data_IF_808196649066
#
_entry.id   IF_808196649066
#
_cell.length_a   1.000
_cell.length_b   1.000
_cell.length_c   1.000
_cell.angle_alpha   90.00
_cell.angle_beta   90.00
_cell.angle_gamma   90.00
#
_symmetry.space_group_name_H-M   'P 1'
#
loop_
_entity.id
_entity.type
_entity.pdbx_description
1 polymer ?
#
# COMPACT_ATOMS: atom_id res chain seq x y z
N UNK A 1 -4.20 -13.05 1.48
CA UNK A 1 -4.58 -12.05 0.38
C UNK A 1 -4.35 -10.52 0.74
N UNK A 2 -3.51 -9.70 0.52
CA UNK A 2 -3.43 -8.00 0.82
C UNK A 2 -2.74 -7.33 -0.19
N UNK A 3 -2.95 -6.04 0.11
CA UNK A 3 -2.50 -5.30 -1.43
C UNK A 3 -1.46 -4.51 -0.87
N UNK A 4 -0.40 -4.12 -1.63
CA UNK A 4 0.79 -3.55 -1.66
C UNK A 4 0.93 -2.79 -2.64
N UNK A 5 1.40 -1.50 -2.40
CA UNK A 5 1.83 -0.49 -3.10
C UNK A 5 3.52 -0.68 -3.59
N UNK A 6 3.66 -0.40 -4.89
CA UNK A 6 4.81 -0.20 -5.44
C UNK A 6 5.02 1.37 -5.75
N UNK A 7 6.29 2.10 -6.17
CA UNK A 7 6.45 2.91 -6.41
C UNK A 7 6.89 3.09 -8.10
N UNK A 8 6.21 3.83 -8.99
CA UNK A 8 6.36 3.65 -10.34
C UNK A 8 6.41 4.99 -10.92
N UNK A 9 7.60 5.88 -11.24
CA UNK A 9 7.68 6.90 -11.97
C UNK A 9 7.06 7.20 -13.04
N UNK A 10 7.27 5.88 -13.70
CA UNK A 10 6.89 6.04 -15.22
C UNK A 10 5.44 6.04 -15.27
N UNK A 11 4.91 5.23 -15.06
CA UNK A 11 3.87 4.53 -15.44
C UNK A 11 2.98 4.40 -14.05
N UNK A 12 2.85 4.74 -13.18
CA UNK A 12 2.14 4.52 -11.83
C UNK A 12 1.01 5.45 -11.85
N UNK A 13 -0.10 4.92 -11.04
CA UNK A 13 -0.85 5.96 -11.30
C UNK A 13 -1.48 6.49 -9.37
N UNK A 14 -2.68 7.01 -9.37
CA UNK A 14 -3.02 7.54 -7.88
C UNK A 14 -3.97 6.34 -7.70
N UNK A 15 -3.84 6.01 -6.35
CA UNK A 15 -4.52 4.81 -5.66
C UNK A 15 -5.19 5.48 -4.49
N UNK A 16 -6.12 5.32 -4.06
CA UNK A 16 -6.94 5.89 -2.97
C UNK A 16 -6.40 5.20 -1.86
N UNK A 17 -6.48 5.78 -1.05
CA UNK A 17 -5.71 5.40 0.28
C UNK A 17 -6.12 5.69 1.86
N UNK A 18 -6.14 5.51 2.64
CA UNK A 18 -6.51 6.07 3.75
C UNK A 18 -5.39 6.57 4.68
N UNK A 19 -5.31 7.58 5.59
CA UNK A 19 -4.32 7.99 6.22
C UNK A 19 -4.29 7.97 7.58
N UNK A 20 -3.55 7.59 8.84
CA UNK A 20 -4.07 6.94 10.32
C UNK A 20 -3.13 7.93 10.70
N UNK A 21 -3.61 8.54 11.91
CA UNK A 21 -2.41 8.51 12.88
C UNK A 21 -2.28 7.57 13.79
N UNK A 22 -0.98 7.16 14.38
CA UNK A 22 -0.85 6.01 15.44
C UNK A 22 -0.08 6.75 16.29
N UNK A 23 -0.42 6.54 17.69
CA UNK A 23 0.42 6.80 18.90
C UNK A 23 1.97 6.33 18.55
N UNK A 24 2.38 7.28 19.14
CA UNK A 24 4.01 6.67 18.41
C UNK A 24 4.55 5.36 19.64
N UNK A 25 4.16 5.19 20.73
CA UNK A 25 4.26 4.02 21.45
C UNK A 25 4.11 2.97 21.36
N UNK A 26 3.09 3.03 20.61
CA UNK A 26 2.12 1.68 19.56
C UNK A 26 3.44 1.28 18.11
N UNK A 27 3.73 2.40 17.95
CA UNK A 27 4.45 2.14 16.75
C UNK A 27 5.52 1.03 16.35
N UNK A 28 6.19 0.25 17.75
CA UNK A 28 6.95 -0.55 17.16
C UNK A 28 6.22 -1.69 17.31
N UNK A 29 4.82 -2.31 17.98
CA UNK A 29 3.87 -3.40 17.80
C UNK A 29 3.22 -3.36 16.99
N UNK A 30 3.25 -1.89 16.21
CA UNK A 30 2.29 -2.07 15.20
C UNK A 30 3.14 -2.73 13.72
N UNK A 31 4.44 -2.55 14.09
CA UNK A 31 5.45 -2.65 12.60
C UNK A 31 5.64 -4.33 12.99
N UNK A 32 5.89 -5.06 13.84
CA UNK A 32 5.95 -6.51 14.05
C UNK A 32 5.18 -7.27 13.49
N UNK A 33 3.59 -6.97 13.78
CA UNK A 33 2.56 -7.46 12.65
C UNK A 33 2.60 -7.15 11.06
N UNK A 34 3.51 -6.38 10.59
CA UNK A 34 3.28 -6.48 9.16
C UNK A 34 4.19 -7.67 8.13
N UNK A 35 2.88 -8.40 7.50
CA UNK A 35 3.44 -9.53 6.90
C UNK A 35 4.65 -9.22 6.00
N UNK A 36 5.64 -9.85 5.61
CA UNK A 36 6.07 -10.51 4.76
C UNK A 36 5.16 -10.72 3.13
N UNK A 37 5.48 -10.27 2.22
CA UNK A 37 6.34 -9.52 1.37
C UNK A 37 6.04 -7.48 2.13
N UNK A 38 5.10 -7.36 2.90
CA UNK A 38 4.46 -6.33 2.90
C UNK A 38 5.44 -5.43 3.72
N UNK A 39 5.83 -4.19 3.65
CA UNK A 39 6.82 -3.58 4.91
C UNK A 39 6.64 -1.94 4.67
N UNK A 40 7.33 -1.03 5.27
CA UNK A 40 7.11 0.44 5.39
C UNK A 40 7.84 0.92 4.74
N UNK A 41 7.40 2.16 3.68
CA UNK A 41 8.37 2.88 2.99
C UNK A 41 8.02 3.99 3.27
N UNK A 42 7.65 5.05 1.88
CA UNK A 42 7.38 6.10 1.77
C UNK A 42 6.49 6.54 0.62
N UNK A 43 5.29 7.10 0.75
CA UNK A 43 4.59 7.19 0.06
C UNK A 43 3.87 8.83 0.08
N UNK A 44 4.33 9.18 -1.35
CA UNK A 44 3.64 10.26 -1.53
C UNK A 44 2.39 10.89 -1.85
N UNK A 45 1.71 11.70 -0.97
CA UNK A 45 -0.28 11.81 -1.10
C UNK A 45 -0.53 12.98 -1.90
N UNK A 46 -1.11 13.31 -2.76
CA UNK A 46 -1.97 13.76 -3.33
C UNK A 46 -1.41 15.12 -3.35
N UNK A 47 -1.48 15.68 -1.92
CA UNK A 47 -0.96 16.90 -1.73
C UNK A 47 0.22 17.17 -1.87
N UNK A 48 1.01 16.17 -2.28
CA UNK A 48 2.63 16.38 -2.33
C UNK A 48 3.49 16.32 -0.94
N UNK A 49 2.92 15.99 -0.01
CA UNK A 49 3.68 15.41 0.95
C UNK A 49 3.91 13.94 1.31
N UNK A 50 4.69 13.76 2.19
CA UNK A 50 5.55 12.08 1.86
C UNK A 50 5.01 11.79 3.43
N UNK A 51 4.29 10.61 3.58
CA UNK A 51 4.43 9.75 4.42
C UNK A 51 4.96 8.28 4.86
N UNK A 52 5.10 7.65 5.66
CA UNK A 52 5.47 5.92 5.53
C UNK A 52 4.07 5.28 5.73
N UNK A 53 4.32 4.70 4.78
CA UNK A 53 2.71 3.54 4.42
C UNK A 53 3.22 2.04 4.35
N UNK A 54 2.56 1.25 3.77
CA UNK A 54 2.88 -0.09 3.62
C UNK A 54 3.14 -0.12 1.50
N UNK A 55 4.11 -0.60 1.58
CA UNK A 55 4.85 -0.91 0.56
C UNK A 55 4.98 -2.42 0.02
N UNK A 56 5.11 -2.77 -0.86
CA UNK A 56 5.23 -4.70 -1.55
C UNK A 56 6.86 -4.25 -1.65
N UNK A 57 7.34 -5.62 -1.02
CA UNK A 57 8.40 -5.76 -1.48
C UNK A 57 8.76 -6.32 -2.91
N UNK A 58 10.06 -6.10 -3.38
CA UNK A 58 10.38 -6.25 -4.90
C UNK A 58 10.01 -8.21 -5.13
N UNK A 59 10.81 -8.66 -3.94
CA UNK A 59 9.99 -10.15 -4.14
C UNK A 59 9.09 -10.59 -4.55
N UNK A 60 7.84 -10.67 -4.47
CA UNK A 60 6.61 -10.30 -4.07
C UNK A 60 5.83 -10.05 -5.55
N UNK A 61 6.45 -9.30 -6.13
CA UNK A 61 5.75 -8.28 -7.74
C UNK A 61 5.41 -9.40 -8.72
N UNK A 62 6.36 -10.36 -9.33
CA UNK A 62 6.14 -11.16 -9.75
C UNK A 62 5.22 -11.80 -9.72
N UNK A 63 4.76 -12.28 -8.54
CA UNK A 63 3.76 -13.39 -8.91
C UNK A 63 2.33 -12.84 -8.00
N UNK A 64 2.65 -11.64 -8.31
CA UNK A 64 1.22 -10.67 -7.72
C UNK A 64 0.28 -9.96 -8.93
N UNK A 65 -0.89 -10.37 -8.26
CA UNK A 65 -1.83 -9.71 -9.43
C UNK A 65 -2.02 -7.51 -8.98
N UNK A 66 -1.38 -7.25 -10.33
CA UNK A 66 -1.63 -5.73 -10.65
C UNK A 66 -2.77 -5.74 -10.78
N UNK A 67 -3.79 -4.41 -10.03
CA UNK A 67 -4.85 -4.34 -9.51
C UNK A 67 -4.83 -2.38 -9.83
N UNK A 68 -3.73 -1.92 -9.89
CA UNK A 68 -3.82 -0.46 -10.46
C UNK A 68 -5.04 0.36 -10.85
N UNK A 69 -5.76 -0.78 -12.43
CA UNK A 69 -6.62 -0.02 -12.99
C UNK A 69 -8.13 0.37 -11.79
N UNK A 70 -7.70 -0.38 -10.99
CA UNK A 70 -9.22 -0.24 -10.03
C UNK A 70 -8.65 1.01 -9.42
N UNK A 71 -8.27 1.50 -8.57
CA UNK A 71 -7.89 2.75 -8.49
C UNK A 71 -7.53 2.61 -6.87
N UNK A 72 -8.13 1.74 -6.51
CA UNK A 72 -7.36 1.29 -4.68
C UNK A 72 -8.40 0.17 -4.40
N UNK A 73 -8.03 -0.28 -3.34
CA UNK A 73 -8.28 -1.89 -2.51
C UNK A 73 -9.61 -2.25 -2.58
N UNK A 74 -10.69 -1.29 -1.83
CA UNK A 74 -12.05 -1.32 -1.72
C UNK A 74 -12.67 -1.37 -3.07
N UNK A 75 -12.41 -0.42 -4.40
CA UNK A 75 -12.90 -0.55 -5.13
C UNK A 75 -12.72 -2.14 -6.11
N UNK A 76 -11.78 -3.12 -5.72
CA UNK A 76 -10.91 -4.20 -6.09
C UNK A 76 -11.74 -5.19 -5.52
N UNK A 77 -12.12 -5.05 -4.33
CA UNK A 77 -12.91 -5.89 -3.02
C UNK A 77 -14.33 -6.01 -3.96
N UNK A 78 -14.57 -4.97 -4.37
CA UNK A 78 -16.05 -4.59 -4.83
C UNK A 78 -16.61 -5.52 -5.86
N UNK A 79 -15.13 -5.57 -7.04
CA UNK A 79 -15.41 -6.27 -8.12
C UNK A 79 -15.37 -7.97 -7.61
N UNK A 80 -14.34 -8.10 -7.09
CA UNK A 80 -14.74 -9.50 -6.58
C UNK A 80 -16.00 -10.46 -6.24
N UNK A 81 -16.62 -8.98 -5.32
CA UNK A 81 -18.17 -9.64 -4.96
C UNK A 81 -19.13 -10.04 -5.85
N UNK A 82 -18.92 -9.24 -7.03
CA UNK A 82 -19.69 -9.88 -8.13
C UNK A 82 -19.56 -10.67 -9.01
#
# INVERSE_FOLDING_TARGET
>A
FRPGLVRDEAHGAAIDAEVWELPLAGLGGFMTGIPAPLGIGTVELENGEWCKGFICEPCAIETAQEITAFGGWRQFLASEDT
#
